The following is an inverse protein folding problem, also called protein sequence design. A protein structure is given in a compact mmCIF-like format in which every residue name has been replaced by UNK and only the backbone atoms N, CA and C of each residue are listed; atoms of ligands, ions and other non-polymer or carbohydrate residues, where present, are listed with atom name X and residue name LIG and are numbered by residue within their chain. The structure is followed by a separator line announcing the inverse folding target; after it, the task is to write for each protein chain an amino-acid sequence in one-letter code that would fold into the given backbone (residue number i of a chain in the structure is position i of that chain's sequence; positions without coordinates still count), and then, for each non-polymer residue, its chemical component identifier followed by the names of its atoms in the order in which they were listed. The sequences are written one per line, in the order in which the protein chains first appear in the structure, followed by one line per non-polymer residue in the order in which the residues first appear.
data_IF_875374438867
#
_entry.id   IF_875374438867
#
_cell.length_a   1.000
_cell.length_b   1.000
_cell.length_c   1.000
_cell.angle_alpha   90.00
_cell.angle_beta   90.00
_cell.angle_gamma   90.00
#
_symmetry.space_group_name_H-M   'P 1'
#
loop_
_entity.id
_entity.type
_entity.pdbx_description
1 polymer ?
#
# COMPACT_ATOMS: atom_id res chain seq x y z
N UNK A 1 -10.38 -2.20 -12.90
CA UNK A 1 -9.71 -2.12 -11.80
C UNK A 1 -8.70 -3.08 -11.93
N UNK A 2 -7.19 -3.12 -11.52
CA UNK A 2 -6.21 -3.07 -12.08
C UNK A 2 -5.92 -4.62 -11.95
N UNK A 3 -6.38 -5.01 -10.91
CA UNK A 3 -6.21 -6.61 -10.02
C UNK A 3 -7.13 -7.36 -10.71
N UNK A 4 -8.53 -7.03 -11.33
CA UNK A 4 -9.19 -7.50 -12.34
C UNK A 4 -8.93 -7.35 -13.71
N UNK A 5 -8.43 -6.72 -14.25
CA UNK A 5 -7.58 -6.74 -15.88
C UNK A 5 -6.64 -7.69 -15.79
N UNK A 6 -5.67 -8.03 -14.82
CA UNK A 6 -4.81 -8.65 -14.35
C UNK A 6 -5.34 -10.05 -14.01
N UNK A 7 -6.24 -10.72 -13.70
CA UNK A 7 -6.88 -11.71 -13.37
C UNK A 7 -7.35 -12.37 -14.63
N UNK A 8 -7.55 -11.65 -15.82
CA UNK A 8 -8.47 -11.98 -17.11
C UNK A 8 -7.57 -12.36 -18.14
N UNK A 9 -6.18 -12.46 -17.95
CA UNK A 9 -4.82 -13.01 -18.78
C UNK A 9 -3.87 -13.39 -18.50
N UNK A 10 -3.42 -13.93 -17.68
CA UNK A 10 -2.17 -14.79 -17.14
C UNK A 10 -2.37 -16.30 -17.34
N UNK A 11 -2.11 -16.59 -17.98
CA UNK A 11 -1.86 -17.82 -18.49
C UNK A 11 -0.55 -18.41 -18.33
N UNK A 12 -0.29 -19.76 -17.82
CA UNK A 12 0.97 -20.25 -17.36
C UNK A 12 0.77 -21.86 -17.94
N UNK A 13 1.61 -22.26 -18.36
CA UNK A 13 1.70 -23.99 -18.70
C UNK A 13 1.56 -25.14 -17.76
N UNK A 14 0.59 -26.09 -18.14
CA UNK A 14 -0.02 -26.49 -17.15
C UNK A 14 1.14 -28.01 -17.52
N UNK A 15 2.20 -27.93 -16.36
CA UNK A 15 3.53 -28.86 -16.53
C UNK A 15 3.24 -29.46 -14.83
N UNK A 16 3.85 -30.72 -14.93
CA UNK A 16 4.00 -31.79 -13.45
C UNK A 16 5.64 -31.24 -13.01
N UNK A 17 6.45 -30.75 -13.69
CA UNK A 17 7.68 -30.49 -13.23
C UNK A 17 7.94 -29.04 -12.35
N UNK A 18 8.73 -28.43 -11.64
CA UNK A 18 9.28 -27.38 -10.88
C UNK A 18 8.77 -26.19 -12.49
N UNK A 19 7.99 -25.49 -12.18
CA UNK A 19 7.06 -24.26 -13.04
C UNK A 19 7.58 -23.01 -12.49
N UNK A 20 8.81 -22.17 -13.69
CA UNK A 20 9.29 -21.11 -12.67
C UNK A 20 8.19 -19.88 -12.79
N UNK A 21 7.07 -20.18 -14.40
CA UNK A 21 6.43 -19.36 -14.52
C UNK A 21 5.18 -19.21 -13.90
N UNK A 22 5.26 -20.36 -13.31
CA UNK A 22 3.86 -20.47 -12.05
C UNK A 22 4.40 -19.55 -10.93
N UNK A 23 5.69 -19.66 -10.33
CA UNK A 23 6.46 -18.51 -9.43
C UNK A 23 5.98 -17.29 -9.82
N UNK A 24 6.74 -17.14 -10.72
CA UNK A 24 6.41 -15.19 -11.21
C UNK A 24 5.17 -14.94 -11.30
N UNK A 25 4.57 -16.07 -11.39
CA UNK A 25 2.81 -15.90 -11.35
C UNK A 25 2.52 -14.85 -10.43
N UNK A 26 2.79 -16.20 -9.34
CA UNK A 26 2.55 -15.63 -8.01
C UNK A 26 3.02 -14.26 -7.25
N UNK A 27 3.92 -14.22 -7.41
CA UNK A 27 5.00 -13.00 -7.50
C UNK A 27 4.64 -11.36 -7.94
N UNK A 28 4.14 -11.67 -9.26
CA UNK A 28 3.64 -10.43 -9.99
C UNK A 28 2.35 -10.04 -9.07
N UNK A 29 1.72 -10.64 -8.76
CA UNK A 29 0.03 -10.76 -8.19
C UNK A 29 0.71 -10.49 -6.68
N UNK A 30 1.72 -10.37 -6.26
CA UNK A 30 1.74 -9.90 -4.76
C UNK A 30 2.63 -8.81 -5.01
N UNK A 31 3.42 -8.43 -5.85
CA UNK A 31 4.11 -6.94 -5.92
C UNK A 31 2.85 -5.72 -6.74
N UNK A 32 1.64 -6.50 -7.63
CA UNK A 32 0.68 -5.66 -7.41
C UNK A 32 -0.22 -5.41 -6.58
N UNK A 33 -0.50 -6.28 -5.66
CA UNK A 33 -1.02 -6.18 -4.32
C UNK A 33 -0.19 -4.79 -3.35
N UNK A 34 1.35 -4.80 -3.28
CA UNK A 34 1.97 -3.99 -2.43
C UNK A 34 2.38 -2.66 -3.23
N UNK A 35 2.41 -2.77 -4.20
CA UNK A 35 2.62 -1.44 -5.58
C UNK A 35 0.61 -0.65 -5.34
N UNK A 36 -0.04 -1.63 -5.28
CA UNK A 36 -1.65 -0.50 -4.84
C UNK A 36 -1.92 0.04 -3.50
N UNK A 37 -1.81 -0.98 -2.47
CA UNK A 37 -1.28 -0.57 -0.93
C UNK A 37 -0.74 0.44 -0.85
N UNK A 38 1.14 0.76 -1.70
CA UNK A 38 1.44 2.15 -1.37
C UNK A 38 0.64 3.32 -2.23
N UNK A 39 0.21 2.74 -3.38
CA UNK A 39 -0.03 3.85 -3.89
C UNK A 39 -1.39 4.44 -3.32
N UNK A 40 -2.46 3.64 -2.88
CA UNK A 40 -3.73 4.15 -2.36
C UNK A 40 -3.50 4.45 -0.93
N UNK A 41 -2.13 4.38 0.00
CA UNK A 41 -1.85 5.06 0.96
C UNK A 41 -1.58 6.62 0.90
N UNK A 42 -0.16 6.50 0.04
CA UNK A 42 0.28 7.49 -0.31
C UNK A 42 -0.65 9.11 -0.78
N UNK A 43 -1.81 8.47 -1.76
CA UNK A 43 -3.02 9.37 -2.36
C UNK A 43 -3.74 9.84 -0.83
N UNK A 44 -4.02 9.09 -0.15
CA UNK A 44 -4.51 9.16 1.22
C UNK A 44 -4.12 9.91 1.94
N UNK A 45 -2.67 9.73 2.20
CA UNK A 45 -2.04 10.90 3.10
C UNK A 45 -1.49 12.13 2.39
N UNK A 46 -2.37 13.28 2.76
CA UNK A 46 -1.88 14.71 2.66
C UNK A 46 -1.10 15.25 3.24
N UNK A 47 0.08 15.17 3.10
CA UNK A 47 1.33 15.79 3.87
C UNK A 47 2.58 15.10 3.12
N UNK A 48 3.51 16.04 3.93
CA UNK A 48 5.06 14.89 3.38
C UNK A 48 6.01 14.78 4.62
N UNK A 49 6.54 14.47 4.77
CA UNK A 49 7.09 13.12 6.04
C UNK A 49 7.95 12.32 5.52
N UNK A 50 9.38 12.51 5.99
CA UNK A 50 10.43 11.24 5.69
C UNK A 50 10.37 10.86 4.02
N UNK A 51 10.25 9.81 3.61
CA UNK A 51 10.62 9.70 2.43
C UNK A 51 9.26 9.97 1.42
N UNK A 52 8.48 10.15 2.37
CA UNK A 52 7.38 10.70 1.41
C UNK A 52 7.04 12.11 0.85
N UNK A 53 6.94 12.72 0.26
CA UNK A 53 6.66 13.88 -0.22
C UNK A 53 5.92 14.36 -1.39
N UNK A 54 5.00 15.36 -0.92
CA UNK A 54 4.30 15.63 -2.29
C UNK A 54 3.93 17.42 -2.57
N UNK A 55 4.43 17.61 -3.47
CA UNK A 55 4.39 19.01 -3.99
C UNK A 55 3.05 19.77 -3.44
N UNK A 56 1.97 19.10 -3.47
CA UNK A 56 0.79 19.63 -2.91
C UNK A 56 0.57 19.96 -1.64
N UNK A 57 1.03 18.83 -1.16
CA UNK A 57 1.19 18.87 0.48
C UNK A 57 2.63 18.93 1.19
N UNK A 58 3.58 19.98 1.08
CA UNK A 58 4.72 20.09 0.90
C UNK A 58 5.31 19.73 2.64
N UNK A 59 4.78 20.35 4.03
CA UNK A 59 4.89 20.91 5.08
C UNK A 59 4.26 18.83 5.97
N UNK A 60 4.54 18.70 7.15
CA UNK A 60 4.10 17.92 7.70
C UNK A 60 2.87 18.28 8.42
N UNK A 61 2.04 17.36 8.53
CA UNK A 61 0.83 17.80 9.48
C UNK A 61 1.04 16.72 10.26
N UNK A 62 1.15 17.34 11.72
CA UNK A 62 1.08 16.37 13.37
C UNK A 62 -0.18 16.57 13.51
N UNK A 63 -1.32 17.29 13.40
CA UNK A 63 -2.36 17.57 13.73
C UNK A 63 -3.24 16.65 13.22
N UNK A 64 -3.23 16.14 11.75
CA UNK A 64 -4.50 15.53 10.92
C UNK A 64 -3.93 13.91 11.00
N UNK A 65 -2.01 14.45 10.91
CA UNK A 65 -1.43 12.75 10.11
C UNK A 65 -0.72 12.14 10.93
N UNK A 66 -0.37 12.64 12.25
CA UNK A 66 0.58 11.96 13.37
C UNK A 66 -0.45 10.45 13.78
N UNK A 67 -0.90 9.42 12.50
CA UNK A 67 -0.81 8.36 12.52
C UNK A 67 -0.01 7.69 11.14
N UNK A 68 -0.25 5.97 11.58
CA UNK A 68 -0.01 5.27 10.85
C UNK A 68 -1.17 4.78 9.69
N UNK A 69 -0.97 4.01 8.53
CA UNK A 69 -2.32 4.00 7.53
C UNK A 69 -1.85 2.52 8.05
N UNK A 70 -3.04 1.61 8.46
CA UNK A 70 -3.24 0.75 8.35
C UNK A 70 -3.68 -0.47 7.18
N UNK A 71 -3.40 -1.25 6.32
CA UNK A 71 -4.23 -1.34 4.90
C UNK A 71 -4.71 -3.20 5.52
N UNK A 72 -5.56 -3.17 5.19
CA UNK A 72 -6.24 -4.83 5.01
C UNK A 72 -7.35 -4.82 4.13
N UNK A 73 -6.92 -5.98 3.80
CA UNK A 73 -7.83 -6.89 3.06
C UNK A 73 -9.27 -7.73 3.39
N UNK A 74 -10.23 -6.74 3.18
CA UNK A 74 -12.04 -7.31 3.50
C UNK A 74 -12.57 -7.36 2.54
N UNK A 75 -13.03 -8.47 2.25
CA UNK A 75 -14.39 -8.61 1.43
C UNK A 75 -14.22 -8.24 -0.12
N UNK A 76 -12.57 -9.15 -0.15
CA UNK A 76 -12.18 -8.03 -1.82
C UNK A 76 -11.48 -7.23 -1.90
N UNK A 77 -12.02 -6.31 -0.86
CA UNK A 77 -11.91 -4.99 -1.14
C UNK A 77 -10.96 -4.76 -0.28
N UNK A 78 -9.87 -3.53 -0.45
CA UNK A 78 -8.54 -2.77 0.31
C UNK A 78 -8.97 -1.66 0.94
N UNK A 79 -8.96 -2.28 2.28
CA UNK A 79 -9.72 -0.90 3.10
C UNK A 79 -8.21 -0.41 3.62
N UNK A 80 -8.38 1.08 3.97
CA UNK A 80 -6.91 2.14 4.62
C UNK A 80 -7.91 2.52 5.82
N UNK A 81 -7.01 2.02 6.75
CA UNK A 81 -7.44 2.17 8.03
C UNK A 81 -6.21 3.48 9.24
N UNK A 82 -6.68 4.43 8.84
CA UNK A 82 -5.96 5.87 9.76
C UNK A 82 -5.97 4.97 11.08
N UNK A 83 -4.68 4.79 11.61
CA UNK A 83 -4.84 4.97 13.14
C UNK A 83 -3.48 5.66 14.02
N UNK A 84 -4.07 5.99 14.90
CA UNK A 84 -3.26 7.22 15.95
C UNK A 84 -2.04 6.24 16.75
N UNK A 85 -0.83 7.09 16.52
CA UNK A 85 0.50 6.38 16.74
C UNK A 85 0.63 6.75 18.53
N UNK A 86 1.10 5.26 18.99
CA UNK A 86 1.21 5.26 20.76
C UNK A 86 2.30 6.25 21.05
N UNK A 87 1.94 7.41 21.00
CA UNK A 87 3.34 8.43 21.84
C UNK A 87 3.27 8.28 23.44
N UNK A 88 4.85 7.68 23.91
CA UNK A 88 4.86 7.24 25.26
C UNK A 88 5.61 8.56 25.81
N UNK A 89 6.61 8.99 25.53
CA UNK A 89 7.71 9.96 26.11
C UNK A 89 8.05 11.07 25.17
N UNK A 90 7.94 11.03 24.27
CA UNK A 90 7.83 12.38 23.09
C UNK A 90 7.19 12.27 22.41
N UNK A 91 6.35 13.82 22.72
CA UNK A 91 5.57 14.28 21.04
C UNK A 91 6.52 14.96 20.28
N UNK A 92 5.99 14.89 19.02
CA UNK A 92 6.47 15.90 17.80
C UNK A 92 5.89 17.37 18.27
N UNK A 93 7.23 18.66 18.02
CA UNK A 93 6.37 19.46 17.61
C UNK A 93 5.14 19.75 16.78
N UNK A 94 4.82 20.55 16.18
CA UNK A 94 3.39 21.05 16.12
C UNK A 94 4.18 21.21 14.22
N UNK A 95 3.49 20.59 13.66
CA UNK A 95 4.31 20.71 11.91
C UNK A 95 3.43 21.74 11.18
#
# INVERSE_FOLDING_TARGET
DLKTEAKLKLTVADVEAYNFEWIEALELWNMLTVAEMTARSALLREESRGAHFRRDFPNTDNQKWLKNIMVRLEDKEMKLIPTPVSLTKLRPKEG
#
